data_IF_587604217735
#
_entry.id   IF_587604217735
#
_cell.length_a   1.000
_cell.length_b   1.000
_cell.length_c   1.000
_cell.angle_alpha   90.00
_cell.angle_beta   90.00
_cell.angle_gamma   90.00
#
_symmetry.space_group_name_H-M   'P 1'
#
loop_
_entity.id
_entity.type
_entity.pdbx_description
1 polymer ?
#
# COMPACT_ATOMS: atom_id res chain seq x y z
N UNK A 1 -3.58 -14.96 0.64
CA UNK A 1 -3.40 -13.73 0.75
C UNK A 1 -3.00 -12.44 0.07
N UNK A 2 -3.68 -12.56 -1.16
CA UNK A 2 -3.55 -11.75 -2.19
C UNK A 2 -4.53 -11.52 -2.56
N UNK A 3 -5.06 -10.14 -3.36
CA UNK A 3 -6.25 -10.26 -4.09
C UNK A 3 -6.55 -11.14 -5.54
N UNK A 4 -7.78 -11.06 -6.11
CA UNK A 4 -8.07 -12.15 -7.40
C UNK A 4 -6.93 -11.56 -8.66
N UNK A 5 -6.80 -12.61 -9.43
CA UNK A 5 -5.84 -11.94 -10.13
C UNK A 5 -5.79 -10.98 -11.25
N UNK A 6 -7.42 -10.92 -11.77
CA UNK A 6 -7.89 -9.42 -12.41
C UNK A 6 -7.92 -8.36 -11.62
N UNK A 7 -8.20 -8.40 -10.61
CA UNK A 7 -8.41 -7.50 -9.64
C UNK A 7 -7.02 -6.88 -9.55
N UNK A 8 -5.98 -7.53 -9.28
CA UNK A 8 -4.86 -7.46 -8.94
C UNK A 8 -4.23 -6.74 -10.19
N UNK A 9 -4.50 -7.09 -11.62
CA UNK A 9 -4.22 -6.65 -12.95
C UNK A 9 -4.26 -5.20 -12.79
N UNK A 10 -5.64 -4.92 -12.53
CA UNK A 10 -6.11 -3.53 -12.93
C UNK A 10 -5.26 -2.84 -12.14
N UNK A 11 -5.24 -3.02 -10.69
CA UNK A 11 -5.06 -2.04 -10.10
C UNK A 11 -3.40 -1.86 -10.00
N UNK A 12 -2.51 -2.76 -10.21
CA UNK A 12 -1.56 -2.60 -10.84
C UNK A 12 -1.42 -1.27 -11.82
N UNK A 13 -2.20 -1.87 -13.36
CA UNK A 13 -2.18 -1.06 -14.46
C UNK A 13 -2.63 0.59 -13.71
N UNK A 14 -3.62 0.68 -13.47
CA UNK A 14 -4.44 1.79 -13.19
C UNK A 14 -3.46 2.84 -11.96
N UNK A 15 -2.99 1.85 -11.06
CA UNK A 15 -1.87 2.61 -10.26
C UNK A 15 -0.71 3.15 -10.73
N UNK A 16 -0.03 2.14 -11.98
CA UNK A 16 1.41 2.67 -12.63
C UNK A 16 0.74 3.57 -13.61
N UNK A 17 -0.29 3.71 -14.46
CA UNK A 17 -1.16 5.10 -15.00
C UNK A 17 -0.73 6.11 -14.39
N UNK A 18 -1.02 5.89 -12.66
CA UNK A 18 -1.83 7.34 -12.19
C UNK A 18 -0.26 7.96 -11.33
N UNK A 19 0.35 6.92 -10.87
CA UNK A 19 1.65 7.49 -10.42
C UNK A 19 2.62 8.47 -11.44
N UNK A 20 3.17 7.67 -12.80
CA UNK A 20 3.58 8.24 -13.64
C UNK A 20 2.86 9.32 -14.06
N UNK A 21 1.54 9.32 -14.48
CA UNK A 21 1.40 10.70 -15.11
C UNK A 21 1.01 11.64 -13.62
N UNK A 22 1.25 11.22 -12.24
CA UNK A 22 0.96 12.48 -11.63
C UNK A 22 2.73 12.86 -11.13
N UNK A 23 3.97 11.96 -11.52
CA UNK A 23 4.80 12.33 -11.56
C UNK A 23 5.65 13.02 -12.61
N UNK A 24 4.69 12.91 -13.35
CA UNK A 24 5.27 13.68 -15.22
C UNK A 24 6.28 13.04 -16.06
N UNK A 25 6.01 13.90 -17.37
CA UNK A 25 6.77 13.27 -18.26
C UNK A 25 8.64 13.37 -18.34
N UNK A 26 8.54 14.41 -17.72
CA UNK A 26 10.36 14.46 -17.47
C UNK A 26 11.25 13.80 -16.44
N UNK A 27 10.10 13.72 -15.34
CA UNK A 27 10.85 13.11 -14.50
C UNK A 27 10.75 11.12 -14.54
N UNK A 28 9.63 10.92 -15.21
CA UNK A 28 9.15 9.57 -15.95
C UNK A 28 10.63 9.34 -17.26
N UNK A 29 11.28 10.37 -17.78
CA UNK A 29 11.90 9.71 -18.45
C UNK A 29 13.47 9.46 -18.25
N UNK A 30 13.42 9.71 -16.98
CA UNK A 30 14.99 9.87 -16.19
C UNK A 30 15.81 8.11 -16.11
N UNK A 31 15.72 6.89 -16.94
CA UNK A 31 16.10 6.02 -17.03
C UNK A 31 16.15 5.41 -15.95
N UNK A 32 15.14 5.54 -14.76
CA UNK A 32 15.56 4.91 -13.23
C UNK A 32 14.23 3.47 -13.69
N UNK A 33 14.68 2.45 -12.61
CA UNK A 33 13.50 1.36 -12.78
C UNK A 33 12.09 1.95 -12.43
N UNK A 34 11.26 1.25 -12.73
CA UNK A 34 9.67 1.33 -12.80
C UNK A 34 9.43 1.57 -10.83
N UNK A 35 9.93 0.99 -9.91
CA UNK A 35 9.73 0.82 -8.91
C UNK A 35 9.99 2.05 -8.26
N UNK A 36 11.02 2.54 -8.55
CA UNK A 36 11.88 4.13 -8.32
C UNK A 36 10.86 5.23 -9.03
N UNK A 37 10.33 4.64 -10.17
CA UNK A 37 9.59 5.82 -10.63
C UNK A 37 8.32 5.97 -10.08
N UNK A 38 7.69 4.48 -9.86
CA UNK A 38 6.50 4.71 -8.73
C UNK A 38 6.23 5.53 -7.51
N UNK A 39 7.22 4.56 -7.03
CA UNK A 39 7.58 5.37 -5.57
C UNK A 39 7.84 7.16 -5.62
N UNK A 40 8.65 7.66 -6.40
CA UNK A 40 8.42 9.15 -6.64
C UNK A 40 7.08 9.71 -6.99
N UNK A 41 6.32 8.85 -8.11
CA UNK A 41 5.07 9.85 -8.32
C UNK A 41 3.67 8.83 -6.85
N UNK A 42 4.26 8.10 -6.00
CA UNK A 42 3.26 8.22 -5.06
C UNK A 42 3.95 9.31 -3.64
N UNK A 43 5.45 9.56 -3.96
CA UNK A 43 5.77 10.37 -2.88
C UNK A 43 5.25 11.97 -3.29
N UNK A 44 5.33 12.22 -4.94
CA UNK A 44 4.46 13.49 -5.27
C UNK A 44 3.16 13.69 -4.53
N UNK A 45 2.29 12.71 -5.30
CA UNK A 45 1.03 12.29 -4.95
C UNK A 45 0.55 13.21 -3.59
N UNK A 46 1.19 11.75 -2.42
CA UNK A 46 1.04 12.60 -0.91
C UNK A 46 1.25 14.13 -0.10
N UNK A 47 2.33 14.86 -1.45
CA UNK A 47 2.81 16.10 -1.43
C UNK A 47 2.05 17.36 -1.77
N UNK A 48 1.24 16.83 -2.57
CA UNK A 48 -0.13 17.44 -3.36
C UNK A 48 -0.79 16.35 -4.18
N UNK A 49 -1.84 16.23 -2.99
CA UNK A 49 -3.28 15.27 -3.68
C UNK A 49 -3.95 15.98 -4.96
N UNK A 50 -4.13 16.94 -5.13
CA UNK A 50 -4.56 17.99 -5.80
C UNK A 50 -3.63 17.26 -7.26
N UNK A 51 -3.11 17.12 -7.64
CA UNK A 51 -2.07 16.78 -8.35
C UNK A 51 -2.78 15.53 -9.07
N UNK A 52 -3.99 14.61 -8.34
CA UNK A 52 -4.52 13.34 -9.18
C UNK A 52 -5.49 13.47 -9.88
N UNK A 53 -6.07 14.66 -10.09
CA UNK A 53 -7.30 15.51 -10.71
C UNK A 53 -6.32 15.69 -12.18
N UNK A 54 -5.31 16.35 -11.96
CA UNK A 54 -4.70 17.00 -12.81
C UNK A 54 -4.10 15.65 -14.00
N UNK A 55 -3.51 14.50 -13.88
CA UNK A 55 -3.21 13.55 -13.93
C UNK A 55 -4.30 12.46 -14.65
N UNK A 56 -5.59 12.68 -13.99
CA UNK A 56 -6.75 12.07 -14.69
C UNK A 56 -7.52 12.33 -15.70
N UNK A 57 -6.86 14.13 -16.09
CA UNK A 57 -7.48 14.91 -17.07
C UNK A 57 -6.10 14.51 -18.85
N UNK A 58 -5.02 14.57 -18.05
CA UNK A 58 -3.96 13.62 -18.51
C UNK A 58 -4.16 12.65 -19.15
N UNK A 59 -4.60 11.71 -18.49
CA UNK A 59 -4.73 10.35 -18.69
C UNK A 59 -5.95 10.25 -19.82
N UNK A 60 -6.84 11.05 -19.06
CA UNK A 60 -8.17 10.96 -20.41
C UNK A 60 -7.89 11.44 -21.96
N UNK A 61 -6.83 12.73 -21.76
CA UNK A 61 -6.32 13.14 -22.78
C UNK A 61 -5.63 11.96 -23.78
N UNK A 62 -5.22 10.78 -23.37
CA UNK A 62 -4.34 9.62 -23.74
C UNK A 62 -5.24 8.42 -23.74
N UNK A 63 -6.91 8.86 -23.57
CA UNK A 63 -7.35 8.04 -24.28
C UNK A 63 -7.76 6.33 -22.96
N UNK A 64 -6.74 7.21 -21.68
CA UNK A 64 -6.44 5.87 -20.60
C UNK A 64 -7.77 6.15 -19.22
N UNK A 65 -8.51 5.28 -19.37
CA UNK A 65 -9.35 5.28 -17.87
C UNK A 65 -8.73 4.69 -16.91
N UNK A 66 -9.35 5.35 -15.70
CA UNK A 66 -8.29 4.50 -14.50
C UNK A 66 -10.02 3.89 -13.65
N UNK A 67 -10.07 2.49 -13.50
CA UNK A 67 -11.40 1.93 -12.55
C UNK A 67 -11.48 2.80 -11.21
N UNK A 68 -12.95 3.01 -11.20
CA UNK A 68 -13.19 3.96 -9.91
C UNK A 68 -12.92 3.50 -8.86
N UNK A 69 -12.70 1.97 -8.84
CA UNK A 69 -12.14 1.63 -7.57
C UNK A 69 -10.38 1.52 -7.44
N UNK A 70 -9.65 1.67 -8.46
CA UNK A 70 -8.60 2.16 -8.20
C UNK A 70 -8.41 3.29 -7.99
N UNK A 71 -8.89 4.60 -7.98
CA UNK A 71 -8.74 5.89 -7.69
C UNK A 71 -9.54 5.94 -6.81
N UNK A 72 -10.52 5.28 -5.66
CA UNK A 72 -10.74 5.06 -4.59
C UNK A 72 -10.15 5.18 -3.70
N UNK A 73 -9.13 3.75 -4.04
CA UNK A 73 -8.19 2.96 -3.50
C UNK A 73 -6.91 3.95 -3.36
N UNK A 74 -6.46 4.65 -4.17
CA UNK A 74 -5.37 5.86 -4.35
C UNK A 74 -6.15 7.05 -3.50
N UNK A 75 -7.07 7.50 -3.60
CA UNK A 75 -7.27 8.54 -2.67
C UNK A 75 -7.38 8.22 -1.31
N UNK A 76 -7.42 6.98 -0.81
CA UNK A 76 -7.74 6.13 0.28
C UNK A 76 -6.05 5.92 1.38
N UNK A 77 -5.13 6.17 0.28
CA UNK A 77 -3.43 5.89 0.26
C UNK A 77 -2.97 6.62 1.19
N UNK A 78 -2.21 5.53 2.25
CA UNK A 78 -1.10 6.13 3.24
C UNK A 78 -0.36 5.40 3.37
N UNK A 79 0.90 5.96 3.45
CA UNK A 79 2.19 6.04 3.14
C UNK A 79 2.94 6.25 4.72
N UNK A 80 3.04 5.18 5.35
CA UNK A 80 3.92 4.78 7.21
C UNK A 80 4.53 4.31 6.77
N UNK A 81 5.74 4.36 7.90
CA UNK A 81 6.67 3.42 8.39
C UNK A 81 5.70 2.45 9.43
N UNK A 82 4.93 1.61 8.64
CA UNK A 82 3.96 0.57 9.18
C UNK A 82 5.06 -0.69 9.67
N UNK A 83 4.56 -1.20 11.14
CA UNK A 83 4.70 -2.36 11.46
C UNK A 83 4.18 -3.87 10.49
N UNK A 84 4.95 -4.59 10.03
CA UNK A 84 4.46 -5.51 9.32
C UNK A 84 5.19 -6.79 10.62
N UNK A 85 3.89 -7.06 11.01
CA UNK A 85 3.97 -7.99 12.52
C UNK A 85 4.31 -9.56 12.17
N UNK A 86 3.43 -10.35 11.25
CA UNK A 86 3.52 -11.14 11.00
C UNK A 86 2.75 -11.92 9.73
N UNK A 87 2.12 -12.67 8.78
CA UNK A 87 1.42 -13.44 8.27
C UNK A 87 0.76 -14.88 9.24
N UNK A 88 -1.09 -14.59 8.65
CA UNK A 88 -1.53 -15.45 9.20
C UNK A 88 -2.09 -16.44 7.91
N UNK A 89 -3.02 -17.54 7.71
CA UNK A 89 -3.18 -17.95 6.46
C UNK A 89 -4.43 -16.99 5.63
N UNK A 90 -4.53 -15.95 5.96
CA UNK A 90 -6.13 -15.25 5.14
C UNK A 90 -5.32 -13.75 4.79
N UNK A 91 -4.51 -13.12 5.46
CA UNK A 91 -3.54 -11.97 5.57
C UNK A 91 -2.63 -11.64 6.52
N UNK A 92 -2.01 -10.92 5.89
CA UNK A 92 -0.79 -10.30 6.69
C UNK A 92 -1.18 -9.32 7.73
N UNK A 93 -0.09 -8.84 8.98
CA UNK A 93 -0.83 -8.34 9.77
C UNK A 93 0.67 -6.92 10.29
N UNK A 94 -0.41 -5.91 9.95
CA UNK A 94 0.23 -4.46 9.94
C UNK A 94 -0.40 -3.52 11.26
N UNK A 95 0.38 -3.10 11.96
CA UNK A 95 0.24 -2.18 12.68
C UNK A 95 0.75 -0.87 12.45
N UNK A 96 -0.64 0.23 12.76
CA UNK A 96 -0.11 1.67 12.37
C UNK A 96 0.94 2.20 13.70
N UNK A 97 2.20 2.89 13.27
CA UNK A 97 3.54 3.32 13.91
C UNK A 97 2.79 3.68 15.03
N UNK A 98 2.18 4.50 15.07
CA UNK A 98 1.59 5.20 16.82
C UNK A 98 1.05 4.30 17.61
N UNK A 99 0.75 2.79 17.10
CA UNK A 99 0.47 1.57 18.14
C UNK A 99 -1.35 1.75 17.72
N UNK A 100 -2.15 2.38 17.16
CA UNK A 100 -3.66 3.02 17.06
C UNK A 100 -4.39 1.88 16.31
N UNK A 101 -3.90 1.27 15.96
CA UNK A 101 -4.81 0.63 15.12
C UNK A 101 -4.27 -0.50 14.41
N UNK A 102 -4.62 -1.58 13.73
CA UNK A 102 -4.35 -2.78 13.10
C UNK A 102 -5.01 -3.20 11.92
N UNK A 103 -4.40 -3.73 11.07
CA UNK A 103 -5.02 -4.10 9.68
C UNK A 103 -4.83 -5.64 9.23
N UNK A 104 -5.82 -6.25 8.79
CA UNK A 104 -5.18 -7.43 7.93
C UNK A 104 -5.35 -7.10 6.57
N UNK A 105 -4.16 -7.20 6.03
CA UNK A 105 -3.37 -6.50 4.63
C UNK A 105 -3.48 -7.68 3.47
N UNK A 106 -4.12 -7.90 2.57
CA UNK A 106 -3.23 -8.38 1.41
C UNK A 106 -2.40 -7.99 0.16
N UNK A 107 -1.59 -8.52 -0.24
CA UNK A 107 -0.82 -8.68 -1.25
C UNK A 107 -1.35 -8.26 -2.56
N UNK A 108 -1.55 -7.39 -3.13
CA UNK A 108 -1.30 -7.61 -4.86
C UNK A 108 -1.38 -8.87 -5.24
N UNK A 109 -0.20 -9.50 -6.05
CA UNK A 109 0.35 -10.23 -6.63
C UNK A 109 0.93 -11.30 -6.01
N UNK A 110 1.81 -11.19 -4.61
CA UNK A 110 2.70 -11.77 -4.34
C UNK A 110 1.91 -11.23 -2.65
N UNK A 111 2.37 -12.39 -1.58
CA UNK A 111 2.58 -12.15 -0.42
C UNK A 111 3.91 -10.87 0.18
N UNK A 112 3.34 -10.46 1.30
CA UNK A 112 4.96 -9.57 1.74
C UNK A 112 6.26 -9.95 2.44
N UNK A 113 5.95 -11.42 2.65
CA UNK A 113 6.93 -12.34 3.06
C UNK A 113 7.91 -12.78 1.95
N UNK A 114 7.00 -12.70 0.99
CA UNK A 114 7.85 -13.58 -0.43
C UNK A 114 8.75 -12.50 -1.45
N UNK A 115 8.19 -11.36 -1.33
CA UNK A 115 8.60 -9.87 -1.26
C UNK A 115 10.16 -9.84 -0.30
N UNK A 116 10.04 -9.47 0.73
CA UNK A 116 10.97 -8.79 2.02
C UNK A 116 11.73 -10.66 2.49
N UNK A 117 11.80 -11.68 2.40
CA UNK A 117 12.04 -12.63 2.77
C UNK A 117 11.85 -13.31 3.92
N UNK A 118 11.40 -12.34 4.65
CA UNK A 118 10.42 -12.86 6.31
C UNK A 118 9.74 -11.80 6.47
N UNK A 119 9.29 -12.37 7.66
CA UNK A 119 7.82 -11.39 8.30
C UNK A 119 8.35 -10.59 9.66
N UNK A 120 8.06 -10.10 10.17
CA UNK A 120 8.83 -8.92 11.62
C UNK A 120 9.53 -7.99 11.16
N UNK A 121 8.82 -6.88 10.69
CA UNK A 121 9.73 -5.61 10.47
C UNK A 121 8.48 -4.29 10.53
N UNK A 122 9.48 -3.23 10.82
CA UNK A 122 8.80 -1.85 10.23
C UNK A 122 9.08 -1.63 8.89
N UNK A 123 7.93 -1.47 7.86
CA UNK A 123 8.14 -1.30 6.44
C UNK A 123 7.54 0.23 5.84
N UNK A 124 8.52 1.25 5.16
CA UNK A 124 7.62 1.69 4.66
C UNK A 124 6.67 1.56 3.18
N UNK A 125 5.78 1.35 3.59
CA UNK A 125 4.89 1.28 2.28
C UNK A 125 3.74 1.64 2.28
N UNK A 126 2.66 1.25 1.14
CA UNK A 126 1.52 2.07 0.80
C UNK A 126 0.82 1.29 1.37
N UNK A 127 -0.45 1.33 2.56
CA UNK A 127 -1.57 0.84 2.29
C UNK A 127 -2.90 1.65 2.15
N UNK A 128 -3.75 0.71 1.60
CA UNK A 128 -4.94 1.41 0.76
C UNK A 128 -6.07 0.34 1.30
N UNK A 129 -7.67 1.09 0.32
CA UNK A 129 -8.76 0.19 0.70
C UNK A 129 -8.88 -0.38 -1.01
N UNK A 130 -8.95 -1.54 -1.02
CA UNK A 130 -9.39 -1.55 -2.49
C UNK A 130 -10.49 -2.85 -2.33
N UNK A 131 -11.26 -2.66 -3.26
CA UNK A 131 -12.86 -4.00 -2.58
C UNK A 131 -13.26 -4.26 -1.72
N UNK A 132 -13.37 -3.25 -0.76
CA UNK A 132 -13.50 -3.04 1.15
C UNK A 132 -12.35 -3.71 2.03
N UNK A 133 -11.13 -3.87 1.44
CA UNK A 133 -10.07 -4.59 1.99
C UNK A 133 -8.87 -4.01 1.94
N UNK A 134 -8.31 -4.27 2.82
CA UNK A 134 -6.96 -3.04 3.08
C UNK A 134 -6.03 -3.70 2.15
N UNK A 135 -5.18 -3.11 1.25
CA UNK A 135 -4.25 -3.82 0.23
C UNK A 135 -2.82 -2.86 0.73
N UNK A 136 -1.92 -3.80 -0.43
CA UNK A 136 -0.42 -3.02 0.00
C UNK A 136 0.11 -3.08 -1.49
N UNK A 137 0.40 -1.72 -1.55
CA UNK A 137 0.80 -1.32 -3.22
C UNK A 137 2.92 -2.09 -3.24
N UNK A 138 2.84 -2.72 -2.33
CA UNK A 138 4.10 -3.40 -1.66
C UNK A 138 5.26 -2.56 -2.78
N UNK A 139 5.14 -1.28 -2.89
CA UNK A 139 6.36 -0.78 -3.05
C UNK A 139 7.30 -0.01 -1.78
N UNK A 140 8.10 -0.70 -1.16
CA UNK A 140 8.59 -0.77 -0.48
C UNK A 140 9.96 0.18 -0.48
N UNK A 141 9.84 0.81 0.84
CA UNK A 141 10.70 2.10 0.72
C UNK A 141 11.83 1.99 1.78
N UNK A 142 11.58 1.34 2.77
CA UNK A 142 12.41 1.31 3.96
C UNK A 142 12.30 -0.32 4.71
N UNK A 143 13.39 -0.60 5.49
CA UNK A 143 12.92 -1.90 6.03
C UNK A 143 13.90 -2.05 7.10
N UNK A 144 13.22 -1.91 8.17
CA UNK A 144 14.00 -2.11 9.46
C UNK A 144 13.73 -3.40 10.35
N UNK A 145 14.00 -4.46 10.32
CA UNK A 145 13.70 -5.77 11.05
C UNK A 145 13.38 -5.76 12.71
N UNK A 146 12.42 -6.23 13.36
CA UNK A 146 12.52 -6.41 14.48
C UNK A 146 12.40 -7.30 15.49
N UNK A 147 13.89 -7.13 16.05
CA UNK A 147 14.24 -8.45 16.96
C UNK A 147 13.01 -9.10 17.74
N UNK A 148 13.36 -10.07 18.60
CA UNK A 148 12.47 -10.89 19.38
C UNK A 148 11.60 -9.85 20.37
N UNK A 149 12.06 -9.17 20.96
CA UNK A 149 11.38 -8.57 21.88
C UNK A 149 10.45 -7.55 21.70
N UNK A 150 10.74 -6.54 20.80
CA UNK A 150 10.07 -5.79 19.83
C UNK A 150 8.70 -6.47 19.22
N UNK A 151 9.37 -7.92 18.81
CA UNK A 151 8.02 -8.44 17.86
C UNK A 151 6.89 -8.90 19.36
N UNK A 152 7.60 -9.45 20.20
CA UNK A 152 6.72 -9.78 21.33
C UNK A 152 5.65 -8.84 21.60
N UNK A 153 6.51 -7.35 21.82
CA UNK A 153 5.69 -5.95 22.10
C UNK A 153 4.56 -5.49 21.63
N UNK A 154 5.13 -6.11 20.41
CA UNK A 154 4.00 -5.65 18.87
C UNK A 154 2.60 -6.39 19.11
N UNK A 155 3.02 -7.98 19.33
CA UNK A 155 2.31 -8.91 19.46
C UNK A 155 1.00 -9.20 21.16
N UNK A 156 1.79 -8.33 21.97
CA UNK A 156 0.89 -8.04 22.47
C UNK A 156 -0.05 -6.86 22.65
N UNK A 157 0.27 -5.70 21.75
CA UNK A 157 -0.56 -4.72 21.11
C UNK A 157 -1.30 -4.99 20.03
N UNK A 158 -1.20 -6.10 19.39
CA UNK A 158 -2.63 -6.30 18.67
C UNK A 158 -3.25 -7.30 19.62
N UNK A 159 -2.90 -8.19 20.25
CA UNK A 159 -4.00 -8.59 21.49
C UNK A 159 -4.91 -6.93 22.19
N UNK A 160 -4.08 -6.03 22.29
CA UNK A 160 -4.68 -5.09 22.79
C UNK A 160 -6.13 -3.99 21.63
N UNK A 161 -5.38 -3.91 20.67
CA UNK A 161 -5.96 -3.87 19.81
C UNK A 161 -7.80 -4.32 19.19
N UNK A 162 -7.17 -5.50 19.37
CA UNK A 162 -8.36 -6.74 19.16
C UNK A 162 -9.27 -6.67 20.06
N UNK A 163 -9.04 -6.72 21.32
CA UNK A 163 -10.18 -6.56 22.53
C UNK A 163 -10.83 -4.97 22.47
N UNK A 164 -10.16 -3.94 22.24
CA UNK A 164 -10.69 -3.01 22.12
C UNK A 164 -11.19 -2.52 20.55
N UNK A 165 -11.57 -3.76 19.71
CA UNK A 165 -12.17 -3.30 18.45
C UNK A 165 -11.51 -2.36 17.12
N UNK A 166 -10.17 -2.40 17.65
CA UNK A 166 -9.09 -1.79 16.96
C UNK A 166 -8.56 -2.22 15.83
N UNK A 167 -8.90 -3.53 15.17
CA UNK A 167 -7.99 -4.33 14.29
C UNK A 167 -9.51 -4.71 13.38
N UNK A 168 -8.86 -4.23 12.08
CA UNK A 168 -9.91 -3.70 11.10
C UNK A 168 -9.33 -5.22 9.96
N UNK A 169 -10.13 -6.02 9.35
CA UNK A 169 -9.66 -6.83 8.09
C UNK A 169 -10.50 -6.57 6.84
N UNK A 170 -11.59 -5.10 6.83
CA UNK A 170 -12.62 -4.56 5.68
C UNK A 170 -12.48 -3.77 6.45
N UNK A 171 -12.30 -2.57 5.26
CA UNK A 171 -12.62 -0.95 5.31
C UNK A 171 -13.83 -1.11 5.83
N UNK A 172 -14.27 0.71 6.14
CA UNK A 172 -15.16 1.08 6.36
C UNK A 172 -16.14 1.04 4.90
N UNK A 173 -17.33 1.17 5.04
CA UNK A 173 -18.62 1.22 4.13
C UNK A 173 -18.72 2.49 3.56
#
# INVERSE_FOLDING_TARGET
MIVGEAEALAFIEGYKHLMLEVLGPEEAGDGRDIRTLLAAGRKRYLADPSRLERALEGLAGKSITVPPEVLAAVRSLEVKAWVYLRDTRAYSIFIDPDGQAAYGVLGLTQRLRDILGDSGAVVETGLMCYGGRYVTDALVTRVAWLGRGYRQEFTTRLGELRAQGKFCTRCPA
#
